data_IF_953577755466
#
_entry.id   IF_953577755466
#
_cell.length_a   1.000
_cell.length_b   1.000
_cell.length_c   1.000
_cell.angle_alpha   90.00
_cell.angle_beta   90.00
_cell.angle_gamma   90.00
#
_symmetry.space_group_name_H-M   'P 1'
#
loop_
_entity.id
_entity.type
_entity.pdbx_description
1 polymer ?
#
# COMPACT_ATOMS: atom_id res chain seq x y z
N UNK A 1 10.91 0.72 -5.07
CA UNK A 1 10.65 -1.11 -4.34
C UNK A 1 11.28 -2.03 -4.68
N UNK A 2 11.07 -2.75 -6.21
CA UNK A 2 11.58 -4.18 -6.40
C UNK A 2 13.42 -3.68 -7.32
N UNK A 3 12.73 -2.43 -8.39
CA UNK A 3 14.02 -1.53 -8.90
C UNK A 3 15.21 -1.05 -7.69
N UNK A 4 14.83 -0.89 -6.40
CA UNK A 4 15.84 -0.44 -5.33
C UNK A 4 16.38 -1.97 -4.86
N UNK A 5 15.91 -2.90 -4.33
CA UNK A 5 16.27 -4.23 -4.24
C UNK A 5 17.23 -4.50 -5.36
N UNK A 6 17.03 -4.55 -6.17
CA UNK A 6 17.89 -5.20 -6.97
C UNK A 6 18.87 -4.48 -7.06
N UNK A 7 18.78 -2.85 -7.18
CA UNK A 7 19.88 -2.20 -7.00
C UNK A 7 21.24 -2.18 -5.39
N UNK A 8 20.60 -2.14 -4.91
CA UNK A 8 21.30 -2.01 -3.53
C UNK A 8 21.07 -3.12 -2.22
N UNK A 9 20.12 -4.19 -2.69
CA UNK A 9 20.19 -5.78 -1.74
C UNK A 9 20.28 -6.56 -3.34
N UNK A 10 21.08 -6.96 -4.17
CA UNK A 10 20.44 -7.86 -5.10
C UNK A 10 21.00 -9.20 -3.96
N UNK A 11 21.41 -9.57 -2.98
CA UNK A 11 21.68 -10.99 -3.09
C UNK A 11 20.86 -11.36 -1.87
N UNK A 12 20.41 -10.37 -0.76
CA UNK A 12 19.77 -10.44 0.46
C UNK A 12 18.55 -11.50 0.28
N UNK A 13 18.54 -12.63 1.00
CA UNK A 13 17.58 -13.20 1.60
C UNK A 13 16.44 -13.49 2.41
N UNK A 14 14.80 -12.85 2.18
CA UNK A 14 13.82 -12.33 2.82
C UNK A 14 12.94 -13.63 3.04
N UNK A 15 12.06 -13.26 4.32
CA UNK A 15 10.48 -13.88 4.58
C UNK A 15 9.93 -13.18 4.70
N UNK A 16 8.57 -13.52 4.02
CA UNK A 16 7.77 -12.62 4.24
C UNK A 16 6.06 -13.35 4.95
N UNK A 17 5.67 -12.62 5.84
CA UNK A 17 4.80 -13.44 6.58
C UNK A 17 3.46 -12.83 6.72
N UNK A 18 2.05 -13.87 6.32
CA UNK A 18 0.95 -13.36 6.83
C UNK A 18 0.36 -13.69 7.85
N UNK A 19 -0.44 -12.01 8.13
CA UNK A 19 -1.41 -12.43 9.31
C UNK A 19 -2.32 -12.03 9.02
N UNK A 20 -3.93 -12.76 9.39
CA UNK A 20 -5.26 -12.32 9.59
C UNK A 20 -5.46 -11.23 11.14
N UNK A 21 -5.41 -10.37 11.13
CA UNK A 21 -6.15 -9.26 11.90
C UNK A 21 -7.34 -9.14 12.89
N UNK A 22 -8.09 -10.49 12.09
CA UNK A 22 -9.66 -10.57 12.57
C UNK A 22 -9.42 -11.99 13.21
N UNK A 23 -8.61 -12.60 14.20
CA UNK A 23 -8.99 -14.25 14.47
C UNK A 23 -10.02 -15.47 14.44
N UNK A 24 -11.34 -14.46 14.57
CA UNK A 24 -12.81 -14.71 14.49
C UNK A 24 -13.13 -15.05 13.01
N UNK A 25 -12.78 -14.27 11.88
CA UNK A 25 -12.52 -13.92 10.55
C UNK A 25 -11.91 -15.41 9.91
N UNK A 26 -12.68 -16.52 10.16
CA UNK A 26 -11.84 -18.00 9.02
C UNK A 26 -12.30 -17.95 7.71
N UNK A 27 -11.46 -19.04 6.99
CA UNK A 27 -11.79 -18.94 5.78
C UNK A 27 -12.20 -20.66 5.64
N UNK A 28 -12.95 -21.01 4.69
CA UNK A 28 -13.65 -22.20 4.14
C UNK A 28 -12.18 -22.95 3.10
N UNK A 29 -12.63 -24.32 3.61
CA UNK A 29 -11.58 -25.08 2.87
C UNK A 29 -11.90 -24.72 1.14
N UNK A 30 -12.45 -24.51 0.64
CA UNK A 30 -12.60 -24.00 -1.05
C UNK A 30 -12.15 -23.15 -1.14
N UNK A 31 -12.13 -21.90 -0.31
CA UNK A 31 -11.51 -20.71 -0.62
C UNK A 31 -9.75 -20.94 -0.52
N UNK A 32 -9.30 -21.66 0.29
CA UNK A 32 -7.94 -22.12 0.39
C UNK A 32 -7.57 -23.13 -0.96
N UNK A 33 -8.16 -23.60 -1.33
CA UNK A 33 -7.78 -24.91 -2.37
C UNK A 33 -7.93 -23.56 -3.87
N UNK A 34 -9.02 -23.05 -4.02
CA UNK A 34 -8.81 -22.05 -5.06
C UNK A 34 -7.70 -21.15 -4.97
N UNK A 35 -7.30 -20.43 -3.74
CA UNK A 35 -6.36 -19.83 -3.57
C UNK A 35 -4.61 -20.10 -3.93
N UNK A 36 -4.59 -21.57 -3.29
CA UNK A 36 -3.27 -22.23 -4.11
C UNK A 36 -3.21 -22.39 -4.94
N UNK A 37 -4.37 -23.06 -5.90
CA UNK A 37 -4.08 -23.23 -7.29
C UNK A 37 -3.55 -21.80 -8.16
N UNK A 38 -4.56 -20.75 -7.65
CA UNK A 38 -4.06 -19.30 -8.24
C UNK A 38 -3.02 -18.87 -7.92
N UNK A 39 -2.28 -19.60 -6.67
CA UNK A 39 -0.86 -18.99 -5.97
C UNK A 39 0.00 -19.89 -6.86
N UNK A 40 -0.28 -20.90 -7.78
CA UNK A 40 0.53 -21.88 -8.30
C UNK A 40 0.44 -21.11 -9.90
N UNK A 41 -0.73 -20.37 -10.13
CA UNK A 41 -0.87 -19.92 -11.55
C UNK A 41 0.27 -19.04 -11.87
N UNK A 42 1.03 -18.30 -10.54
CA UNK A 42 1.38 -16.84 -10.94
C UNK A 42 2.45 -17.17 -11.75
N UNK A 43 3.00 -18.61 -11.66
CA UNK A 43 4.49 -18.83 -12.00
C UNK A 43 4.42 -18.62 -13.85
N UNK A 44 3.38 -18.29 -14.71
CA UNK A 44 3.23 -18.68 -15.67
C UNK A 44 3.00 -16.56 -16.02
N UNK A 45 3.00 -15.89 -15.18
CA UNK A 45 3.05 -14.63 -15.08
C UNK A 45 3.95 -14.24 -15.74
N UNK A 46 4.32 -13.41 -16.82
CA UNK A 46 5.63 -12.64 -16.93
C UNK A 46 5.35 -11.21 -17.80
N UNK A 47 5.90 -9.48 -17.62
CA UNK A 47 6.33 -8.93 -18.48
C UNK A 47 6.01 -8.95 -19.96
N UNK A 48 5.02 -8.51 -20.31
CA UNK A 48 4.72 -8.66 -21.78
C UNK A 48 5.56 -7.50 -22.50
N UNK A 49 5.96 -7.44 -23.90
CA UNK A 49 6.84 -6.61 -24.91
C UNK A 49 5.75 -5.19 -24.17
N UNK A 50 4.52 -5.04 -24.46
CA UNK A 50 3.46 -4.13 -24.54
C UNK A 50 3.78 -3.47 -22.88
N UNK A 51 3.42 -4.46 -22.30
CA UNK A 51 3.58 -3.71 -20.55
C UNK A 51 4.90 -3.04 -20.61
N UNK A 52 6.02 -3.89 -21.00
CA UNK A 52 7.49 -3.14 -21.09
C UNK A 52 7.74 -2.11 -21.56
N UNK A 53 7.13 -1.51 -22.77
CA UNK A 53 6.84 -0.61 -23.74
C UNK A 53 6.30 0.41 -22.83
N UNK A 54 5.10 0.12 -22.30
CA UNK A 54 4.30 1.23 -21.29
C UNK A 54 4.87 1.65 -20.48
N UNK A 55 5.65 0.78 -19.86
CA UNK A 55 6.52 1.04 -18.23
C UNK A 55 7.85 2.21 -18.87
N UNK A 56 8.46 1.72 -19.53
CA UNK A 56 9.35 3.19 -20.30
C UNK A 56 8.61 4.04 -20.25
N UNK A 57 7.59 4.66 -20.54
CA UNK A 57 6.79 5.48 -21.28
C UNK A 57 6.39 6.28 -20.27
N UNK A 58 5.37 5.82 -19.59
CA UNK A 58 4.89 5.85 -18.41
C UNK A 58 5.24 6.03 -16.64
N UNK A 59 6.40 5.44 -16.72
CA UNK A 59 7.13 5.19 -15.50
C UNK A 59 9.01 5.45 -15.89
N UNK A 60 8.82 6.63 -16.07
CA UNK A 60 10.83 6.86 -16.97
C UNK A 60 11.68 7.13 -16.10
N UNK A 61 11.28 6.79 -14.41
CA UNK A 61 12.25 6.47 -13.20
C UNK A 61 12.53 5.05 -13.32
N UNK A 62 11.87 4.53 -14.44
CA UNK A 62 12.48 2.85 -14.21
C UNK A 62 13.58 2.75 -15.36
N UNK A 63 15.10 2.38 -14.72
CA UNK A 63 15.96 1.84 -15.32
C UNK A 63 15.69 0.74 -16.42
N UNK A 64 16.25 1.02 -17.65
CA UNK A 64 16.82 -0.27 -18.98
C UNK A 64 16.67 -1.84 -18.17
N UNK A 65 17.93 -1.81 -17.69
CA UNK A 65 18.66 -2.91 -16.70
C UNK A 65 17.83 -3.44 -16.24
N UNK A 66 16.74 -2.66 -15.21
CA UNK A 66 15.49 -3.50 -14.54
C UNK A 66 14.53 -3.66 -15.03
N UNK A 67 14.22 -3.16 -16.48
CA UNK A 67 12.72 -3.84 -17.05
C UNK A 67 13.90 -5.08 -17.91
N UNK A 68 14.66 -4.88 -18.62
CA UNK A 68 14.86 -6.21 -18.87
C UNK A 68 15.08 -7.37 -17.77
N UNK A 69 15.17 -6.97 -16.48
CA UNK A 69 15.51 -8.34 -15.52
C UNK A 69 13.83 -8.39 -15.13
N UNK A 70 13.16 -7.65 -14.84
CA UNK A 70 11.84 -7.56 -14.80
C UNK A 70 11.04 -8.76 -15.94
N UNK A 71 11.73 -8.33 -17.52
CA UNK A 71 11.01 -9.24 -18.47
C UNK A 71 11.74 -10.39 -18.27
N UNK A 72 12.98 -10.80 -17.85
CA UNK A 72 13.19 -12.45 -17.96
C UNK A 72 12.36 -12.89 -16.44
N UNK A 73 12.35 -12.36 -15.34
CA UNK A 73 12.18 -12.64 -14.05
C UNK A 73 10.95 -13.75 -14.19
N UNK A 74 11.17 -14.80 -13.27
CA UNK A 74 9.88 -15.70 -13.25
C UNK A 74 9.93 -16.07 -11.85
N UNK A 75 8.47 -16.20 -11.11
CA UNK A 75 7.86 -16.35 -10.29
C UNK A 75 8.05 -18.25 -10.01
N UNK A 76 8.72 -18.65 -8.92
CA UNK A 76 8.83 -19.78 -8.81
C UNK A 76 7.62 -20.38 -7.34
N UNK A 77 6.50 -20.15 -7.41
CA UNK A 77 5.57 -20.57 -6.13
C UNK A 77 5.40 -21.46 -5.69
N UNK A 78 6.18 -22.92 -6.04
CA UNK A 78 6.28 -23.98 -5.79
C UNK A 78 7.41 -23.90 -4.63
N UNK A 79 8.64 -23.33 -4.99
CA UNK A 79 10.00 -22.96 -4.13
C UNK A 79 9.67 -21.82 -3.21
N UNK A 80 8.99 -20.45 -3.33
CA UNK A 80 9.18 -19.49 -2.98
C UNK A 80 7.88 -19.30 -1.83
N UNK A 81 6.77 -20.12 -1.65
CA UNK A 81 5.20 -19.54 -1.51
C UNK A 81 4.93 -20.72 -0.55
N UNK A 82 4.96 -20.69 0.86
CA UNK A 82 4.69 -22.01 1.92
C UNK A 82 3.09 -21.31 1.76
N UNK A 83 1.81 -22.31 1.76
CA UNK A 83 0.99 -22.12 2.23
C UNK A 83 0.11 -22.72 2.93
N UNK A 84 -0.50 -22.54 4.20
CA UNK A 84 -1.28 -24.15 4.92
C UNK A 84 -2.70 -23.36 4.93
N UNK A 85 -3.33 -24.56 5.81
CA UNK A 85 -4.77 -24.45 6.36
C UNK A 85 -4.96 -25.13 7.55
N UNK A 86 -5.58 -24.44 8.45
CA UNK A 86 -5.20 -25.23 9.83
C UNK A 86 -6.79 -25.19 10.37
N UNK A 87 -7.90 -26.24 10.25
CA UNK A 87 -8.71 -26.31 10.69
C UNK A 87 -8.94 -26.05 12.29
N UNK A 88 -10.35 -25.23 12.55
CA UNK A 88 -10.86 -24.63 13.34
C UNK A 88 -10.79 -26.51 14.37
N UNK A 89 -11.14 -27.37 14.19
CA UNK A 89 -11.29 -28.89 14.97
C UNK A 89 -10.78 -30.04 14.42
N UNK A 90 -11.24 -30.95 14.78
CA UNK A 90 -10.86 -32.17 14.13
C UNK A 90 -12.39 -32.57 13.48
N UNK A 91 -13.23 -32.38 13.89
CA UNK A 91 -14.58 -32.60 13.49
C UNK A 91 -15.07 -31.48 12.59
N UNK A 92 -14.21 -30.27 11.88
CA UNK A 92 -14.78 -29.08 11.88
C UNK A 92 -13.72 -28.98 10.59
N UNK A 93 -13.07 -29.99 9.67
CA UNK A 93 -11.98 -30.09 8.89
C UNK A 93 -12.11 -28.77 7.66
N UNK A 94 -13.42 -28.21 7.15
CA UNK A 94 -13.57 -27.36 6.17
C UNK A 94 -13.57 -25.77 6.29
N UNK A 95 -13.60 -25.42 7.79
CA UNK A 95 -13.35 -23.84 8.21
C UNK A 95 -12.18 -24.34 9.13
N UNK A 96 -11.69 -23.06 8.98
CA UNK A 96 -9.84 -22.85 9.38
C UNK A 96 -8.62 -21.45 9.16
N UNK A 97 -8.34 -21.24 10.12
CA UNK A 97 -7.15 -20.24 9.54
C UNK A 97 -6.33 -20.92 7.98
N UNK A 98 -5.90 -19.59 7.87
CA UNK A 98 -4.55 -19.60 6.55
C UNK A 98 -3.43 -19.38 7.07
N UNK A 99 -2.35 -20.29 6.74
CA UNK A 99 -0.97 -19.53 7.49
C UNK A 99 -0.35 -19.28 5.87
N UNK A 100 0.27 -18.26 5.72
CA UNK A 100 1.19 -18.28 4.42
C UNK A 100 2.89 -17.39 4.54
N UNK A 101 3.35 -17.94 3.76
CA UNK A 101 5.06 -17.63 4.15
C UNK A 101 5.68 -17.19 2.92
N UNK A 102 6.29 -16.41 2.47
CA UNK A 102 7.14 -16.23 1.36
C UNK A 102 8.44 -16.47 1.59
N UNK A 103 9.14 -17.06 0.98
CA UNK A 103 10.75 -17.19 1.02
C UNK A 103 11.57 -16.88 -0.55
N UNK A 104 12.58 -16.34 -0.03
CA UNK A 104 13.58 -16.34 -1.10
C UNK A 104 14.37 -14.76 -1.34
N UNK A 105 15.46 -14.35 -2.76
CA UNK A 105 15.83 -13.36 -2.85
C UNK A 105 15.00 -12.51 -2.68
N UNK A 106 15.19 -11.05 -2.20
CA UNK A 106 14.42 -9.78 -2.06
C UNK A 106 13.72 -9.48 -3.10
N UNK A 107 15.00 -8.95 -4.22
CA UNK A 107 14.61 -8.39 -5.44
C UNK A 107 13.44 -9.43 -6.72
N UNK A 108 13.17 -11.28 -5.53
CA UNK A 108 12.13 -11.93 -6.68
C UNK A 108 10.94 -12.14 -5.83
N UNK A 109 11.10 -12.46 -4.69
CA UNK A 109 10.26 -12.60 -3.86
C UNK A 109 9.10 -11.26 -3.16
N UNK A 110 9.71 -9.96 -4.24
CA UNK A 110 8.73 -8.68 -3.34
C UNK A 110 7.47 -8.33 -4.11
N UNK A 111 7.55 -8.81 -4.99
CA UNK A 111 5.77 -8.88 -6.21
C UNK A 111 5.11 -9.74 -5.14
N UNK A 112 5.06 -10.54 -4.14
CA UNK A 112 4.19 -11.80 -3.58
C UNK A 112 2.86 -10.55 -3.10
N UNK A 113 3.62 -9.95 -1.74
CA UNK A 113 2.68 -9.13 -1.06
C UNK A 113 0.98 -8.64 -1.74
N UNK A 114 1.23 -8.28 -2.81
CA UNK A 114 0.53 -7.74 -3.59
C UNK A 114 -0.53 -8.40 -4.01
N UNK A 115 -0.33 -9.51 -5.18
CA UNK A 115 -1.17 -10.76 -5.68
C UNK A 115 -1.47 -12.11 -4.57
N UNK A 116 -0.81 -11.83 -3.85
CA UNK A 116 -1.30 -13.01 -2.80
C UNK A 116 -2.14 -12.37 -1.99
N UNK A 117 -2.61 -11.37 -1.25
CA UNK A 117 -3.63 -10.52 -0.75
C UNK A 117 -4.94 -10.74 -1.17
N UNK A 118 -4.70 -10.07 -2.61
CA UNK A 118 -5.60 -9.93 -3.58
C UNK A 118 -6.13 -11.19 -3.65
N UNK A 119 -5.71 -12.28 -4.20
CA UNK A 119 -5.93 -13.45 -4.13
C UNK A 119 -6.84 -13.91 -3.01
N UNK A 120 -6.33 -13.80 -2.12
CA UNK A 120 -6.74 -14.54 -0.33
C UNK A 120 -8.61 -13.81 -0.17
N UNK A 121 -8.07 -12.26 -0.83
CA UNK A 121 -9.62 -11.78 -0.52
C UNK A 121 -10.47 -11.95 -1.41
N UNK A 122 -10.12 -12.29 -3.09
CA UNK A 122 -11.44 -12.64 -3.91
C UNK A 122 -11.40 -14.36 -3.19
N UNK A 123 -10.80 -15.06 -3.13
CA UNK A 123 -10.82 -16.38 -2.71
C UNK A 123 -12.33 -16.72 -1.84
N UNK A 124 -12.26 -15.88 -0.09
CA UNK A 124 -12.80 -15.32 0.67
C UNK A 124 -14.51 -15.14 0.20
N UNK A 125 -13.95 -14.24 -1.21
CA UNK A 125 -15.98 -13.79 -1.37
C UNK A 125 -16.49 -14.67 -2.35
N UNK A 126 -15.95 -15.78 -2.87
CA UNK A 126 -16.58 -16.25 -3.99
C UNK A 126 -16.66 -17.70 -3.35
N UNK A 127 -15.99 -17.90 -1.87
CA UNK A 127 -16.26 -19.39 -1.18
C UNK A 127 -16.68 -19.23 0.33
N UNK A 128 -16.27 -18.24 0.68
CA UNK A 128 -16.47 -18.45 2.35
C UNK A 128 -17.64 -17.08 2.69
N UNK A 129 -17.26 -15.93 2.65
CA UNK A 129 -18.66 -15.06 2.05
C UNK A 129 -18.96 -14.55 0.74
N UNK A 130 -20.58 -15.12 0.80
CA UNK A 130 -20.60 -14.91 -0.70
C UNK A 130 -22.28 -14.10 -0.20
N UNK A 131 -22.52 -13.92 0.76
CA UNK A 131 -24.49 -13.29 1.05
C UNK A 131 -23.91 -11.95 0.41
N UNK A 132 -23.50 -11.15 -0.81
CA UNK A 132 -23.17 -9.96 -1.28
C UNK A 132 -23.39 -9.78 -3.06
N UNK A 133 -23.59 -9.24 -3.50
CA UNK A 133 -24.19 -8.87 -4.77
C UNK A 133 -23.27 -7.75 -5.25
N UNK A 134 -22.53 -7.57 -6.62
CA UNK A 134 -21.69 -6.86 -7.39
C UNK A 134 -22.18 -5.73 -8.11
N UNK A 135 -23.79 -5.54 -8.11
CA UNK A 135 -24.60 -4.80 -8.99
C UNK A 135 -24.18 -3.14 -8.39
N UNK A 136 -24.12 -2.94 -7.38
CA UNK A 136 -24.15 -1.46 -6.91
C UNK A 136 -22.34 -1.18 -7.12
N UNK A 137 -21.64 -1.75 -7.41
CA UNK A 137 -20.37 -1.53 -6.86
C UNK A 137 -19.39 -0.12 -7.83
N UNK A 138 -20.31 -0.25 -9.29
CA UNK A 138 -19.74 0.78 -10.07
C UNK A 138 -20.31 2.43 -9.38
N UNK A 139 -21.81 1.99 -9.42
CA UNK A 139 -22.61 3.49 -9.23
C UNK A 139 -22.27 3.90 -7.29
N UNK A 140 -22.24 3.30 -6.72
CA UNK A 140 -21.22 3.27 -4.99
C UNK A 140 -20.06 4.41 -5.63
N UNK A 141 -19.02 3.59 -6.25
CA UNK A 141 -18.09 4.27 -6.78
C UNK A 141 -17.85 5.94 -7.66
N UNK A 142 -18.94 5.69 -8.67
CA UNK A 142 -19.49 6.93 -9.04
C UNK A 142 -19.58 8.14 -8.11
N UNK A 143 -20.69 7.49 -7.22
CA UNK A 143 -21.35 8.35 -6.32
C UNK A 143 -19.89 8.75 -5.11
N UNK A 144 -19.15 8.26 -4.47
CA UNK A 144 -17.53 8.57 -3.76
C UNK A 144 -16.92 9.46 -4.58
N UNK A 145 -16.93 9.00 -5.66
CA UNK A 145 -15.94 10.41 -6.76
C UNK A 145 -16.49 11.42 -6.70
N UNK A 146 -17.70 11.50 -6.98
CA UNK A 146 -18.69 12.64 -7.12
C UNK A 146 -18.75 13.53 -5.46
N UNK A 147 -18.58 13.30 -4.92
CA UNK A 147 -18.80 13.87 -3.17
C UNK A 147 -17.12 14.40 -2.56
N UNK A 148 -15.98 13.26 -3.05
CA UNK A 148 -14.74 13.74 -2.98
C UNK A 148 -14.59 14.78 -4.09
N UNK A 149 -14.68 14.75 -5.33
CA UNK A 149 -14.74 16.10 -6.47
C UNK A 149 -15.16 17.02 -5.84
N UNK A 150 -16.63 17.13 -5.29
CA UNK A 150 -17.26 18.08 -4.75
C UNK A 150 -16.71 18.78 -3.14
N UNK A 151 -16.04 18.07 -3.06
CA UNK A 151 -14.99 18.84 -1.67
C UNK A 151 -13.84 19.23 -1.87
N UNK A 152 -13.41 19.32 -3.46
CA UNK A 152 -12.03 20.05 -3.79
C UNK A 152 -11.38 18.53 -3.76
N UNK A 153 -11.12 17.48 -3.29
CA UNK A 153 -10.28 16.48 -2.99
C UNK A 153 -9.48 15.97 -4.26
N UNK A 154 -7.79 15.91 -4.27
CA UNK A 154 -7.19 15.01 -4.75
C UNK A 154 -6.65 13.76 -4.67
N UNK A 155 -7.24 12.52 -5.00
CA UNK A 155 -7.28 11.39 -4.58
C UNK A 155 -7.13 10.05 -5.95
N UNK A 156 -6.21 9.06 -4.82
CA UNK A 156 -5.94 7.95 -6.07
C UNK A 156 -6.26 6.91 -5.21
N UNK A 157 -6.80 5.59 -5.73
CA UNK A 157 -7.43 4.24 -5.67
C UNK A 157 -6.18 3.20 -5.56
N UNK A 158 -6.34 2.79 -3.76
CA UNK A 158 -4.84 2.33 -3.42
C UNK A 158 -5.32 1.17 -2.99
N UNK A 159 -6.72 0.21 -3.43
CA UNK A 159 -7.24 -0.86 -2.91
C UNK A 159 -6.92 -2.16 -3.13
N UNK A 160 -6.52 -2.27 -4.62
CA UNK A 160 -5.78 -3.61 -5.11
C UNK A 160 -5.81 -4.96 -3.83
N UNK A 161 -4.90 -4.65 -3.00
CA UNK A 161 -4.46 -5.55 -1.85
C UNK A 161 -5.75 -6.28 -0.89
N UNK A 162 -7.02 -5.47 -1.16
CA UNK A 162 -8.15 -5.65 -0.21
C UNK A 162 -9.24 -5.66 -0.81
N UNK A 163 -8.97 -5.08 -2.37
CA UNK A 163 -10.64 -5.73 -3.15
C UNK A 163 -11.05 -6.60 -3.05
N UNK A 164 -12.47 -6.89 -3.09
CA UNK A 164 -14.07 -7.89 -3.08
C UNK A 164 -13.67 -8.97 -4.26
N UNK A 165 -12.87 -8.38 -5.67
CA UNK A 165 -12.71 -9.11 -6.33
C UNK A 165 -11.74 -8.26 -7.57
N UNK A 166 -11.27 -9.12 -8.38
CA UNK A 166 -10.98 -8.27 -9.85
C UNK A 166 -11.75 -7.45 -10.57
N UNK A 167 -12.83 -8.13 -10.95
CA UNK A 167 -14.33 -7.69 -11.38
C UNK A 167 -15.06 -6.39 -10.61
N UNK A 168 -14.76 -6.32 -9.26
CA UNK A 168 -15.77 -5.26 -8.30
C UNK A 168 -14.51 -3.88 -8.94
N UNK A 169 -13.16 -4.08 -8.91
CA UNK A 169 -12.03 -3.18 -9.01
C UNK A 169 -11.82 -2.44 -10.33
N UNK A 170 -12.34 -2.89 -11.14
CA UNK A 170 -12.95 -2.97 -12.84
C UNK A 170 -13.91 -1.89 -13.18
N UNK A 171 -15.26 -2.28 -12.36
CA UNK A 171 -16.30 -1.11 -12.17
C UNK A 171 -15.61 -0.13 -11.43
N UNK A 172 -15.50 -0.51 -10.12
CA UNK A 172 -15.24 0.78 -9.02
C UNK A 172 -14.39 1.65 -9.80
N UNK A 173 -13.33 1.19 -10.37
CA UNK A 173 -12.30 2.50 -11.65
C UNK A 173 -13.18 2.78 -12.71
N UNK A 174 -13.96 2.34 -13.55
CA UNK A 174 -15.30 2.49 -14.22
C UNK A 174 -16.06 3.70 -13.78
N UNK A 175 -16.51 3.35 -12.21
CA UNK A 175 -17.72 4.33 -11.79
C UNK A 175 -16.73 5.70 -11.41
N UNK A 176 -15.53 5.82 -11.07
CA UNK A 176 -14.80 6.85 -10.29
C UNK A 176 -14.26 7.68 -11.56
N UNK A 177 -13.96 7.38 -12.95
CA UNK A 177 -14.03 7.91 -14.24
C UNK A 177 -15.00 8.58 -14.42
N UNK A 178 -16.03 7.53 -14.41
CA UNK A 178 -17.61 8.26 -14.77
C UNK A 178 -17.70 9.62 -14.20
N UNK A 179 -17.75 9.20 -12.56
CA UNK A 179 -17.74 10.50 -11.84
C UNK A 179 -17.34 11.72 -12.23
N UNK A 180 -15.72 11.50 -12.64
CA UNK A 180 -15.12 12.54 -13.19
C UNK A 180 -15.63 13.03 -14.28
N UNK A 181 -15.88 12.32 -14.88
CA UNK A 181 -16.37 12.75 -16.24
C UNK A 181 -17.85 13.51 -16.02
N UNK A 182 -18.55 12.99 -15.53
CA UNK A 182 -20.06 13.99 -15.22
C UNK A 182 -19.84 15.26 -14.63
N UNK A 183 -19.16 15.05 -13.34
CA UNK A 183 -18.41 16.09 -12.68
C UNK A 183 -18.20 17.66 -13.85
N UNK A 184 -16.76 17.12 -14.48
CA UNK A 184 -16.78 17.94 -15.37
C UNK A 184 -17.77 18.31 -16.50
N UNK A 185 -18.72 17.96 -17.16
CA UNK A 185 -19.42 17.77 -17.62
C UNK A 185 -20.49 18.81 -17.72
N UNK A 186 -21.16 18.56 -16.50
CA UNK A 186 -21.86 19.38 -15.35
C UNK A 186 -21.28 20.95 -15.05
N UNK A 187 -20.01 21.31 -15.14
CA UNK A 187 -19.03 22.42 -14.83
C UNK A 187 -18.13 22.20 -14.52
N UNK A 188 -17.74 21.34 -13.39
CA UNK A 188 -17.05 21.44 -12.71
C UNK A 188 -16.08 21.77 -12.54
N UNK A 189 -15.06 23.26 -12.12
CA UNK A 189 -13.43 23.09 -11.71
C UNK A 189 -12.45 23.82 -11.28
N UNK A 190 -13.06 23.33 -10.28
CA UNK A 190 -12.61 22.98 -8.85
C UNK A 190 -11.16 22.35 -8.66
N UNK A 191 -10.47 22.15 -7.79
CA UNK A 191 -8.99 21.12 -7.84
C UNK A 191 -9.28 19.73 -7.19
N UNK A 192 -10.52 19.43 -7.05
CA UNK A 192 -10.42 17.68 -7.33
C UNK A 192 -10.65 17.21 -8.20
N UNK A 193 -9.64 15.48 -8.70
CA UNK A 193 -9.79 14.97 -9.20
C UNK A 193 -9.13 13.51 -8.66
N UNK A 194 -9.37 12.59 -9.60
CA UNK A 194 -8.91 11.61 -9.54
C UNK A 194 -7.44 11.06 -10.36
N UNK A 195 -6.52 11.00 -9.32
CA UNK A 195 -4.73 11.66 -9.87
C UNK A 195 -4.43 10.04 -10.16
N UNK A 196 -4.79 8.96 -9.94
CA UNK A 196 -4.75 8.02 -10.89
C UNK A 196 -4.71 6.70 -9.71
N UNK A 197 -4.23 5.58 -9.99
CA UNK A 197 -3.87 4.26 -9.23
C UNK A 197 -2.87 3.82 -8.63
N UNK A 198 -2.67 3.20 -7.55
CA UNK A 198 -1.43 2.19 -7.74
C UNK A 198 -1.55 0.93 -8.51
N UNK A 199 -2.53 0.11 -8.62
CA UNK A 199 -2.40 -0.77 -9.73
C UNK A 199 -1.58 -0.42 -10.97
N UNK A 200 -0.88 -0.73 -11.13
CA UNK A 200 -0.11 -0.82 -12.25
C UNK A 200 -0.92 -0.75 -13.74
N UNK A 201 -1.74 -2.28 -13.14
CA UNK A 201 -1.84 -3.32 -14.74
C UNK A 201 -3.48 -2.16 -15.66
N UNK A 202 -4.16 -1.59 -14.08
CA UNK A 202 -5.16 -0.83 -14.28
C UNK A 202 -4.90 0.35 -14.80
N UNK A 203 -3.67 0.94 -14.35
CA UNK A 203 -3.54 2.14 -14.86
C UNK A 203 -2.69 1.92 -16.30
N UNK A 204 -2.08 0.73 -17.00
CA UNK A 204 -2.38 0.48 -18.24
C UNK A 204 -3.64 0.84 -18.80
N UNK A 205 -4.72 -0.21 -18.10
CA UNK A 205 -5.74 -0.39 -19.03
C UNK A 205 -6.41 0.80 -19.14
N UNK A 206 -6.47 1.73 -18.30
CA UNK A 206 -7.74 3.38 -18.60
C UNK A 206 -6.60 4.35 -18.49
N UNK A 207 -5.40 3.90 -19.49
CA UNK A 207 -4.50 5.20 -19.04
C UNK A 207 -4.16 6.20 -18.02
N UNK A 208 -4.81 5.64 -16.86
CA UNK A 208 -4.48 6.65 -15.31
C UNK A 208 -2.74 6.78 -15.19
N UNK A 209 -2.66 7.31 -14.35
CA UNK A 209 -1.15 8.18 -13.74
C UNK A 209 -1.42 6.23 -12.57
N UNK A 210 0.21 5.32 -13.16
CA UNK A 210 0.24 4.91 -11.98
C UNK A 210 1.22 5.28 -10.66
N UNK A 211 0.43 5.27 -9.28
CA UNK A 211 0.71 6.19 -8.32
C UNK A 211 1.36 5.27 -7.12
N UNK A 212 2.45 5.36 -6.81
CA UNK A 212 3.53 4.91 -5.74
C UNK A 212 4.14 5.79 -4.69
N UNK A 213 4.55 4.99 -3.88
CA UNK A 213 4.98 5.53 -2.40
C UNK A 213 5.99 4.81 -2.19
N UNK A 214 7.07 5.51 -1.27
CA UNK A 214 8.13 4.27 -0.42
C UNK A 214 7.48 3.63 0.53
N UNK A 215 7.82 2.37 0.80
CA UNK A 215 6.65 1.15 1.58
C UNK A 215 7.65 0.78 2.91
N UNK A 216 6.68 0.36 3.94
CA UNK A 216 7.94 0.23 4.81
C UNK A 216 8.88 -1.04 4.83
N UNK A 217 8.53 -1.88 4.15
CA UNK A 217 9.60 -3.09 4.15
C UNK A 217 10.95 -2.38 3.81
N UNK A 218 11.25 -1.37 2.94
CA UNK A 218 12.63 -0.57 2.71
C UNK A 218 13.08 0.06 3.91
N UNK A 219 12.82 0.65 4.80
CA UNK A 219 13.37 0.99 5.80
C UNK A 219 13.13 0.00 7.44
N UNK A 220 12.19 -1.11 6.95
CA UNK A 220 12.70 -2.02 8.09
C UNK A 220 13.69 -2.96 7.66
N UNK A 221 13.64 -3.54 6.44
CA UNK A 221 14.72 -4.38 6.04
C UNK A 221 16.25 -3.81 6.16
N UNK A 222 16.24 -2.61 6.12
CA UNK A 222 17.50 -2.36 6.52
C UNK A 222 18.05 -1.14 8.06
N UNK A 223 16.97 -1.41 8.51
CA UNK A 223 17.32 -1.15 9.65
C UNK A 223 17.70 -2.61 10.57
N UNK A 224 17.42 -3.90 9.52
CA UNK A 224 17.72 -5.07 10.21
C UNK A 224 19.06 -5.19 9.55
N UNK A 225 19.16 -4.64 8.54
CA UNK A 225 20.63 -5.31 7.87
C UNK A 225 21.82 -4.11 8.57
N UNK A 226 21.61 -3.00 9.01
CA UNK A 226 22.54 -2.06 9.05
C UNK A 226 22.26 -1.24 10.55
N UNK A 227 21.17 -1.41 11.10
CA UNK A 227 20.79 -1.11 12.93
C UNK A 227 19.56 -0.02 12.56
N UNK A 228 19.29 0.28 13.78
CA UNK A 228 17.99 1.16 14.15
C UNK A 228 18.21 2.49 13.83
N UNK A 229 19.44 3.26 14.57
CA UNK A 229 19.65 4.66 14.36
C UNK A 229 19.51 5.44 13.14
N UNK A 230 20.54 4.76 12.17
CA UNK A 230 20.33 5.59 11.37
C UNK A 230 19.87 5.19 9.86
N UNK A 231 18.92 4.23 10.64
CA UNK A 231 18.31 3.46 9.38
C UNK A 231 17.20 4.38 8.78
N UNK A 232 16.66 5.46 9.19
CA UNK A 232 15.69 6.53 8.05
C UNK A 232 16.18 7.15 7.67
N UNK A 233 17.70 8.04 7.56
CA UNK A 233 18.78 8.64 6.50
C UNK A 233 19.09 7.64 5.62
N UNK A 234 19.58 6.83 6.14
CA UNK A 234 19.96 5.62 5.14
C UNK A 234 18.89 4.89 3.90
N UNK A 235 17.81 4.90 4.31
CA UNK A 235 16.84 4.29 3.75
C UNK A 235 16.96 5.63 2.76
N UNK A 236 16.75 7.02 3.04
CA UNK A 236 16.46 7.93 1.71
C UNK A 236 17.64 8.28 0.95
N UNK A 237 18.88 7.68 1.52
CA UNK A 237 19.77 8.00 0.75
C UNK A 237 20.31 6.81 -0.44
N UNK A 238 19.53 5.94 0.08
CA UNK A 238 19.72 4.42 -1.13
C UNK A 238 18.56 4.13 -1.77
N UNK A 239 17.52 5.30 -1.05
CA UNK A 239 16.12 5.49 -2.67
C UNK A 239 17.09 6.45 -3.52
N UNK A 240 17.60 7.97 -3.27
CA UNK A 240 18.03 9.00 -3.78
C UNK A 240 19.06 8.45 -5.25
N UNK A 241 20.05 7.26 -4.64
CA UNK A 241 21.10 6.56 -5.30
C UNK A 241 20.38 5.86 -6.45
N UNK A 242 18.72 5.37 -5.89
CA UNK A 242 18.39 4.37 -7.46
C UNK A 242 17.57 5.61 -8.44
N UNK A 243 16.78 6.69 -7.34
CA UNK A 243 15.40 7.45 -7.90
C UNK A 243 16.25 9.07 -7.65
N UNK A 244 17.12 9.35 -8.21
CA UNK A 244 17.71 11.19 -8.21
C UNK A 244 16.64 12.11 -7.79
N UNK A 245 17.10 12.58 -7.03
CA UNK A 245 15.77 13.82 -6.60
C UNK A 245 15.73 14.29 -8.34
N UNK A 246 14.22 14.74 -8.07
CA UNK A 246 14.10 15.96 -9.33
C UNK A 246 12.67 16.92 -9.20
N UNK A 247 12.77 18.02 -9.54
CA UNK A 247 11.53 18.90 -9.04
C UNK A 247 10.01 18.00 -9.25
N UNK A 248 9.98 17.27 -10.43
CA UNK A 248 8.93 16.45 -10.99
C UNK A 248 8.89 14.83 -10.83
N UNK A 249 9.68 14.37 -9.81
CA UNK A 249 9.51 13.26 -9.54
C UNK A 249 8.67 12.67 -8.74
N UNK A 250 7.51 12.02 -8.83
CA UNK A 250 6.67 11.32 -7.91
C UNK A 250 6.99 10.75 -6.94
N UNK A 251 8.59 9.93 -6.91
CA UNK A 251 9.04 9.12 -6.01
C UNK A 251 9.89 9.66 -4.88
N UNK A 252 9.25 10.97 -4.27
CA UNK A 252 10.07 11.71 -3.43
C UNK A 252 8.98 12.08 -2.51
N UNK A 253 8.47 11.20 -2.07
CA UNK A 253 7.55 10.89 -1.17
C UNK A 253 7.70 10.49 0.23
N UNK A 254 7.92 10.78 1.33
CA UNK A 254 8.95 9.94 2.64
C UNK A 254 7.65 9.60 3.65
N UNK A 255 7.92 8.15 3.61
CA UNK A 255 7.18 7.34 4.81
C UNK A 255 7.79 7.32 6.05
N UNK A 256 7.25 8.38 6.96
CA UNK A 256 7.85 8.32 8.21
C UNK A 256 7.98 7.51 9.68
N UNK A 257 6.55 7.29 9.47
CA UNK A 257 6.20 5.93 10.46
C UNK A 257 6.97 4.88 10.94
N UNK A 258 7.84 4.34 9.99
CA UNK A 258 8.38 3.09 10.44
C UNK A 258 8.56 2.58 11.76
N UNK A 259 9.51 3.90 12.02
CA UNK A 259 9.89 4.08 13.80
C UNK A 259 9.72 4.98 14.20
N UNK A 260 8.01 5.49 14.22
CA UNK A 260 7.58 6.70 14.60
C UNK A 260 8.15 8.23 13.69
N UNK A 261 7.00 8.66 13.41
CA UNK A 261 7.16 10.13 12.51
C UNK A 261 8.55 11.41 13.39
N UNK A 262 8.54 11.04 14.83
CA UNK A 262 8.97 11.83 15.69
C UNK A 262 10.41 11.38 15.42
N UNK A 263 10.84 10.40 15.77
CA UNK A 263 12.18 9.72 15.44
C UNK A 263 12.93 9.98 13.60
N UNK A 264 11.63 9.86 13.00
CA UNK A 264 12.06 10.43 11.50
C UNK A 264 12.75 12.20 11.84
N UNK A 265 11.45 12.92 12.16
CA UNK A 265 11.83 14.40 11.52
C UNK A 265 12.66 14.99 12.67
N UNK A 266 13.74 13.82 13.67
CA UNK A 266 14.78 14.36 14.35
C UNK A 266 16.12 14.02 13.14
N UNK A 267 15.39 13.22 12.59
CA UNK A 267 17.02 13.17 11.60
C UNK A 267 16.47 13.44 10.02
N UNK A 268 15.88 14.52 9.82
CA UNK A 268 15.61 14.70 8.45
C UNK A 268 16.09 16.48 8.39
N UNK A 269 16.81 16.12 7.72
CA UNK A 269 17.58 17.88 7.22
C UNK A 269 16.92 18.55 6.68
N UNK A 270 17.18 19.84 6.44
CA UNK A 270 16.75 21.33 6.12
C UNK A 270 17.20 20.98 4.14
N UNK A 271 18.04 19.95 4.20
CA UNK A 271 18.21 19.89 2.45
C UNK A 271 17.47 18.99 1.95
N UNK A 272 17.16 18.27 2.32
CA UNK A 272 16.30 16.98 2.39
C UNK A 272 14.87 16.95 2.39
N UNK A 273 14.66 18.00 3.35
CA UNK A 273 13.17 18.63 3.71
C UNK A 273 12.87 19.57 2.53
N UNK A 274 14.20 20.19 1.53
CA UNK A 274 13.85 20.97 0.59
C UNK A 274 13.25 19.87 -0.60
N UNK A 275 13.91 19.16 -0.57
CA UNK A 275 14.08 17.65 -2.07
C UNK A 275 12.54 16.83 -1.95
N UNK A 276 12.42 16.61 -0.61
CA UNK A 276 11.52 15.96 -0.92
C UNK A 276 10.23 16.74 -0.47
N UNK A 277 9.03 16.67 -1.69
CA UNK A 277 8.28 17.71 -1.99
C UNK A 277 6.76 16.34 -0.75
N UNK A 278 6.81 15.20 -0.83
CA UNK A 278 5.62 14.29 0.07
C UNK A 278 6.40 13.82 1.26
N UNK A 279 5.16 13.85 2.18
CA UNK A 279 5.54 12.94 3.12
C UNK A 279 3.96 12.09 3.05
N UNK A 280 4.24 11.29 3.88
CA UNK A 280 3.14 10.04 3.69
C UNK A 280 2.82 9.52 5.30
N UNK A 281 1.61 9.79 5.61
CA UNK A 281 0.64 9.15 6.88
C UNK A 281 0.26 8.09 6.47
N UNK A 282 0.15 7.36 7.42
CA UNK A 282 0.02 5.74 7.29
C UNK A 282 0.05 5.24 8.84
N UNK A 283 0.06 5.96 9.69
CA UNK A 283 -0.80 5.64 11.32
C UNK A 283 -1.00 7.06 11.99
N UNK A 284 -1.67 6.80 13.22
CA UNK A 284 -1.73 7.98 14.38
C UNK A 284 -2.60 8.68 13.39
N UNK A 285 -3.00 9.76 14.20
CA UNK A 285 -3.96 10.67 13.77
C UNK A 285 -3.37 11.52 12.85
N UNK A 286 -4.35 11.89 11.65
CA UNK A 286 -3.84 12.81 10.37
C UNK A 286 -3.92 13.86 10.78
N UNK A 287 -4.21 14.45 11.66
CA UNK A 287 -4.49 16.21 11.22
C UNK A 287 -3.39 16.61 12.47
N UNK A 288 -2.79 15.72 14.00
CA UNK A 288 -1.34 16.04 14.57
C UNK A 288 -0.38 15.94 13.77
N UNK A 289 -0.17 14.72 13.41
CA UNK A 289 -0.05 14.31 12.23
C UNK A 289 0.68 15.19 10.99
N UNK A 290 -0.31 16.09 10.55
CA UNK A 290 0.14 17.44 9.61
C UNK A 290 0.53 18.67 10.05
N UNK A 291 -0.21 18.59 11.74
CA UNK A 291 0.52 19.71 12.86
C UNK A 291 2.05 19.69 13.04
N UNK A 292 2.51 18.10 13.34
CA UNK A 292 4.17 17.91 13.61
C UNK A 292 4.83 18.15 12.35
N UNK A 293 4.18 17.79 10.89
CA UNK A 293 5.20 17.99 10.10
C UNK A 293 4.87 19.62 9.72
N UNK A 294 3.85 20.63 9.72
CA UNK A 294 4.25 21.79 9.51
C UNK A 294 5.42 21.73 10.95
N UNK A 295 5.30 21.78 12.06
CA UNK A 295 5.93 21.97 12.77
C UNK A 295 7.74 21.82 12.31
N UNK A 296 7.66 20.90 12.04
CA UNK A 296 9.40 20.59 11.51
C UNK A 296 9.44 21.01 9.92
N UNK A 297 8.85 21.46 9.36
CA UNK A 297 8.71 22.27 7.82
C UNK A 297 9.05 24.12 8.66
N UNK A 298 8.78 24.12 9.30
CA UNK A 298 8.63 25.78 10.64
C UNK A 298 10.28 25.56 10.74
N UNK A 299 10.60 24.98 11.48
CA UNK A 299 11.68 24.46 12.63
C UNK A 299 13.23 24.51 11.83
N UNK A 300 12.92 23.63 10.31
CA UNK A 300 14.40 23.74 9.27
C UNK A 300 13.95 25.11 8.11
N UNK A 301 13.36 25.68 8.37
CA UNK A 301 13.22 27.03 7.80
C UNK A 301 12.86 26.42 6.18
N UNK A 302 11.92 25.76 6.21
CA UNK A 302 11.46 25.20 4.61
C UNK A 302 9.88 25.78 4.15
N UNK A 303 9.51 26.73 3.42
CA UNK A 303 8.53 26.69 2.70
C UNK A 303 7.51 25.78 2.36
N UNK A 304 6.65 25.48 3.27
CA UNK A 304 5.34 24.38 2.44
C UNK A 304 4.82 24.63 1.73
N UNK A 305 4.55 26.17 1.00
CA UNK A 305 3.51 25.93 -0.29
C UNK A 305 3.86 24.89 -1.52
N UNK A 306 5.02 24.24 -1.92
CA UNK A 306 5.32 23.07 -2.58
C UNK A 306 5.41 21.74 -1.95
N UNK A 307 5.11 21.74 -0.73
CA UNK A 307 4.99 20.54 0.09
C UNK A 307 3.58 20.10 0.10
N UNK A 308 3.13 18.59 -0.16
CA UNK A 308 2.03 17.68 0.12
C UNK A 308 2.47 16.85 1.43
N UNK A 309 1.09 16.05 1.98
CA UNK A 309 1.10 15.02 2.62
C UNK A 309 0.16 14.26 1.89
N UNK A 310 0.63 12.77 1.06
CA UNK A 310 -0.20 11.87 1.40
C UNK A 310 -0.69 10.89 2.20
N UNK A 311 -2.26 10.98 2.23
CA UNK A 311 -2.66 10.37 3.82
C UNK A 311 -3.25 9.19 2.91
N UNK A 312 -3.13 8.19 4.17
CA UNK A 312 -3.77 6.99 3.95
C UNK A 312 -3.74 5.40 4.40
N UNK A 313 -3.77 6.12 5.27
CA UNK A 313 -4.64 5.13 6.75
C UNK A 313 -6.57 5.33 6.24
N UNK A 314 -6.75 4.09 6.40
CA UNK A 314 -8.30 4.00 7.52
C UNK A 314 -9.59 4.46 6.00
N UNK A 315 -8.75 5.62 5.20
CA UNK A 315 -9.90 6.63 4.48
C UNK A 315 -11.23 6.47 4.21
N UNK A 316 -12.04 7.15 4.25
CA UNK A 316 -13.40 7.50 3.75
C UNK A 316 -13.49 8.69 2.76
N UNK A 317 -14.99 8.90 2.52
CA UNK A 317 -15.24 10.31 2.20
C UNK A 317 -15.11 11.79 3.35
N UNK A 318 -15.18 11.42 4.90
CA UNK A 318 -15.82 11.75 5.72
C UNK A 318 -14.40 12.55 6.43
N UNK A 319 -13.24 11.55 6.58
CA UNK A 319 -12.31 11.48 6.82
C UNK A 319 -11.15 12.47 5.78
N UNK A 320 -11.78 12.65 4.66
CA UNK A 320 -10.72 12.57 3.59
C UNK A 320 -11.57 14.77 3.60
N UNK A 321 -12.52 15.12 3.74
CA UNK A 321 -13.15 16.33 4.07
C UNK A 321 -12.17 16.64 5.53
N UNK A 322 -12.04 16.22 6.52
CA UNK A 322 -12.39 16.88 7.66
C UNK A 322 -10.70 17.26 7.44
N UNK A 323 -9.74 16.04 7.26
CA UNK A 323 -8.36 16.37 6.81
C UNK A 323 -7.96 17.65 5.70
N UNK A 324 -8.66 17.45 4.59
CA UNK A 324 -8.21 18.59 3.46
C UNK A 324 -8.98 19.93 4.56
N UNK A 325 -9.66 20.08 5.39
CA UNK A 325 -9.96 21.24 6.46
C UNK A 325 -8.78 21.53 6.78
N UNK A 326 -8.21 20.63 7.76
CA UNK A 326 -7.07 21.51 8.67
C UNK A 326 -5.88 21.28 7.65
N UNK A 327 -5.35 20.83 6.64
CA UNK A 327 -4.62 20.62 5.82
C UNK A 327 -4.69 22.32 5.04
N UNK A 328 -5.87 22.82 4.75
CA UNK A 328 -5.87 23.58 4.33
C UNK A 328 -5.77 25.23 5.17
N UNK A 329 -6.11 25.07 6.61
CA UNK A 329 -6.03 26.00 7.64
C UNK A 329 -4.30 26.17 7.81
N UNK A 330 -3.74 24.88 7.98
CA UNK A 330 -2.20 25.28 7.92
C UNK A 330 -1.35 25.02 6.99
N UNK A 331 -1.98 25.42 5.67
CA UNK A 331 -1.57 25.70 4.37
C UNK A 331 -0.29 24.55 3.91
N UNK A 332 -0.48 23.64 3.99
CA UNK A 332 0.14 22.35 3.47
C UNK A 332 -1.05 21.62 2.06
N UNK A 333 -0.32 21.20 1.20
CA UNK A 333 -1.23 20.66 -0.25
C UNK A 333 -1.43 18.81 0.71
N UNK A 334 -2.83 18.27 0.78
CA UNK A 334 -3.31 17.47 1.01
C UNK A 334 -3.55 16.48 -0.62
N UNK A 335 -3.28 15.12 -0.44
CA UNK A 335 -3.57 13.74 -1.46
C UNK A 335 -3.92 12.62 -0.48
N UNK A 336 -4.62 12.10 -1.29
CA UNK A 336 -5.66 10.75 -0.48
C UNK A 336 -5.44 9.60 -1.31
N UNK A 337 -4.75 8.75 -0.15
CA UNK A 337 -4.30 7.18 -1.49
C UNK A 337 -5.75 6.50 -0.46
N UNK A 338 -6.61 6.05 -1.47
CA UNK A 338 -8.21 5.46 -0.86
C UNK A 338 -8.34 4.28 -1.10
N UNK A 339 -8.02 3.56 0.02
CA UNK A 339 -7.76 1.93 -0.52
C UNK A 339 -9.22 1.41 -0.37
N UNK A 340 -9.50 0.20 0.78
CA UNK A 340 -10.50 -0.87 0.78
C UNK A 340 -11.74 0.24 0.71
N UNK A 341 -12.26 1.31 0.99
CA UNK A 341 -13.44 2.02 1.15
C UNK A 341 -13.36 2.29 -0.21
N UNK A 342 -13.05 2.57 -1.35
CA UNK A 342 -13.54 2.14 -2.77
C UNK A 342 -13.21 0.96 -3.63
N UNK A 343 -12.73 0.11 -3.37
CA UNK A 343 -12.80 -1.60 -3.76
C UNK A 343 -13.43 -2.79 -2.77
N UNK A 344 -13.78 -2.37 -1.73
CA UNK A 344 -13.99 -3.68 -1.16
C UNK A 344 -15.32 -2.54 0.15
N UNK A 345 -16.26 -2.34 -0.48
CA UNK A 345 -17.56 -1.50 0.78
C UNK A 345 -18.72 -2.29 0.14
N UNK A 346 -19.73 -3.18 0.68
CA UNK A 346 -20.27 -4.05 -0.10
C UNK A 346 -21.69 -4.15 1.61
N UNK A 347 -22.81 -4.17 1.57
CA UNK A 347 -23.80 -4.41 2.31
C UNK A 347 -23.90 -5.57 2.08
N UNK A 348 -24.62 -6.60 2.78
CA UNK A 348 -25.16 -7.97 2.59
C UNK A 348 -26.25 -8.04 2.24
N UNK A 349 -26.48 -9.44 0.92
CA UNK A 349 -27.76 -9.21 0.18
C UNK A 349 -28.62 -10.07 0.92
N UNK A 350 -29.10 -10.72 2.10
CA UNK A 350 -29.54 -11.15 2.97
C UNK A 350 -30.27 -9.72 3.45
N UNK A 351 -29.25 -8.64 3.65
CA UNK A 351 -29.57 -7.93 4.60
C UNK A 351 -29.00 -6.58 4.33
N UNK A 352 -29.45 -5.31 3.68
CA UNK A 352 -29.28 -4.38 3.03
C UNK A 352 -28.67 -3.10 4.07
N UNK A 353 -28.86 -3.42 5.44
CA UNK A 353 -28.22 -2.43 6.57
C UNK A 353 -27.04 -3.13 7.25
N UNK A 354 -26.72 -4.83 6.97
CA UNK A 354 -25.57 -5.10 7.18
C UNK A 354 -24.21 -5.13 6.57
N UNK A 355 -23.51 -4.82 6.66
CA UNK A 355 -22.08 -4.51 6.13
C UNK A 355 -21.41 -6.21 5.72
N UNK A 356 -21.15 -6.33 4.57
CA UNK A 356 -20.04 -7.59 3.75
C UNK A 356 -18.55 -7.28 4.37
N UNK A 357 -18.18 -6.99 5.70
CA UNK A 357 -16.91 -6.41 6.08
C UNK A 357 -15.37 -7.21 5.03
N UNK A 358 -15.58 -5.99 5.02
CA UNK A 358 -14.11 -6.70 4.38
C UNK A 358 -12.57 -6.99 5.31
N UNK A 359 -12.34 -7.94 4.55
CA UNK A 359 -11.00 -8.62 5.16
C UNK A 359 -9.64 -7.80 5.76
N UNK A 360 -9.38 -7.92 7.16
CA UNK A 360 -8.43 -6.93 7.72
C UNK A 360 -6.80 -8.35 7.89
N UNK A 361 -6.70 -8.43 5.99
CA UNK A 361 -5.43 -9.12 6.33
C UNK A 361 -4.35 -8.40 6.15
N UNK A 362 -3.19 -9.15 5.96
CA UNK A 362 -1.80 -8.05 5.68
C UNK A 362 -0.73 -9.70 5.52
N UNK A 363 0.19 -9.34 4.26
CA UNK A 363 1.38 -9.64 4.37
C UNK A 363 2.56 -8.82 4.99
N UNK A 364 3.73 -9.10 5.11
CA UNK A 364 4.73 -8.10 6.13
C UNK A 364 5.81 -8.71 5.75
N UNK A 365 7.15 -8.16 5.65
CA UNK A 365 8.65 -8.75 5.84
C UNK A 365 8.80 -8.86 7.17
N UNK A 366 9.10 -10.61 7.83
CA UNK A 366 9.01 -10.81 8.66
C UNK A 366 10.42 -11.26 9.12
N UNK A 367 11.39 -11.22 8.24
CA UNK A 367 13.01 -11.64 8.24
C UNK A 367 14.08 -11.06 7.01
N UNK A 368 14.98 -10.49 6.75
CA UNK A 368 15.99 -10.24 5.92
C UNK A 368 17.61 -10.57 6.77
N UNK A 369 18.33 -11.98 5.40
CA UNK A 369 19.27 -12.81 5.90
C UNK A 369 19.44 -13.07 7.46
N UNK A 370 18.53 -13.19 7.92
CA UNK A 370 18.27 -14.19 9.18
C UNK A 370 18.17 -13.28 10.63
N UNK A 371 17.75 -12.03 10.01
CA UNK A 371 17.18 -10.78 11.18
C UNK A 371 16.05 -10.20 11.27
N UNK A 372 15.46 -10.27 12.22
CA UNK A 372 14.37 -10.01 12.31
C UNK A 372 13.81 -8.46 11.93
N UNK A 373 12.95 -8.50 11.12
CA UNK A 373 12.23 -7.26 10.93
C UNK A 373 11.13 -6.80 11.72
N UNK A 374 11.23 -5.32 12.09
CA UNK A 374 10.09 -5.11 13.00
C UNK A 374 9.19 -3.21 12.21
N UNK A 375 8.02 -3.05 12.86
CA UNK A 375 7.34 -1.72 12.20
C UNK A 375 7.32 -1.42 14.24
N UNK A 376 7.26 0.27 14.21
CA UNK A 376 6.84 0.56 15.57
C UNK A 376 5.37 1.16 15.16
N UNK A 377 5.43 2.46 14.28
CA UNK A 377 4.11 2.88 13.51
C UNK A 377 4.51 4.16 14.88
N UNK A 378 3.43 5.25 14.39
CA UNK A 378 3.37 6.14 15.56
C UNK A 378 1.76 5.80 16.46
N UNK A 379 0.93 4.67 16.04
CA UNK A 379 0.57 4.40 17.49
C UNK A 379 1.52 3.06 17.51
N UNK A 380 2.39 3.89 19.16
CA UNK A 380 3.20 2.84 19.48
C UNK A 380 2.67 1.69 20.38
N UNK A 381 1.41 1.27 20.23
CA UNK A 381 1.08 0.09 20.71
C UNK A 381 0.80 -0.87 19.82
N UNK A 382 0.66 -0.67 18.03
CA UNK A 382 0.24 -1.20 16.91
C UNK A 382 1.32 -1.64 16.73
N UNK A 383 2.81 -2.14 17.34
CA UNK A 383 4.19 -2.39 16.61
C UNK A 383 3.52 -3.85 15.63
N UNK A 384 5.08 -4.01 15.02
CA UNK A 384 4.75 -5.29 14.05
C UNK A 384 6.12 -6.12 14.21
N UNK A 385 6.50 -7.19 14.47
CA UNK A 385 7.84 -8.04 14.78
C UNK A 385 7.47 -8.95 16.21
N UNK A 386 8.72 -10.03 16.57
CA UNK A 386 9.04 -10.17 17.80
C UNK A 386 9.11 -9.09 18.90
N UNK A 387 8.51 -9.70 19.60
CA UNK A 387 7.70 -8.54 21.05
C UNK A 387 9.48 -7.77 21.26
N UNK A 388 10.68 -9.14 21.78
CA UNK A 388 11.73 -8.37 22.06
C UNK A 388 12.83 -7.97 21.19
N UNK A 389 12.68 -7.89 19.70
CA UNK A 389 13.02 -7.25 19.07
C UNK A 389 12.44 -5.84 18.76
N UNK A 390 11.13 -5.70 19.13
CA UNK A 390 10.55 -4.23 18.83
C UNK A 390 10.48 -3.92 20.48
N UNK A 391 11.01 -3.87 21.29
CA UNK A 391 11.34 -3.66 22.95
C UNK A 391 13.11 -3.28 22.44
N UNK A 392 14.41 -4.00 21.81
CA UNK A 392 15.36 -3.48 21.73
C UNK A 392 15.52 -2.28 20.33
N UNK A 393 14.58 -2.33 19.13
CA UNK A 393 14.51 -1.20 18.80
C UNK A 393 14.11 -0.04 19.44
N UNK A 394 12.78 0.00 20.23
CA UNK A 394 12.45 1.41 21.13
C UNK A 394 13.51 1.87 22.37
N UNK A 395 14.07 0.72 22.83
CA UNK A 395 15.70 0.96 23.77
C UNK A 395 16.40 1.63 22.81
N UNK A 396 16.95 1.30 21.41
CA UNK A 396 18.16 2.01 20.76
C UNK A 396 17.49 3.20 20.56
N UNK A 397 15.79 3.35 19.74
CA UNK A 397 15.36 4.64 19.30
C UNK A 397 15.11 5.63 20.58
N UNK A 398 15.34 5.44 22.14
CA UNK A 398 15.18 6.08 23.23
C UNK A 398 13.29 6.04 23.33
N UNK A 399 12.32 5.56 22.47
CA UNK A 399 11.08 5.27 22.46
C UNK A 399 10.07 3.92 23.29
#
# INVERSE_FOLDING_TARGET
>A
MQQAVVQCFPNETVEYKFYNRRPDTKFSRLSFDWFSTKVQELSKVKLSKDERTWLETKCPYFQATYLDFLQNLRLSPEDQVTAHFVPVSADEVDVGDVEITVKGLWKEVILYEVPLMALLSEAFFLHTDTDWTIDSAKDNAKSKAASLLAHGIAFSEFGTRRRRSYEVHDLVLRGLLEGQSDAKSNGYSGAGRLAGTSNVHFAHKYDLNPVGTIAHEWTMGIAALKGYTDANPIALDLWESVYPPSPTSPLHTALTDTFSTPIFFSTFTADRARAWRGLRQDSGDPIEYANLAKETYDRLGVDMKDKFIVFSDGLDVKTCVDIQKACKEIQIGATFGIGTFLTNDFHRASDSKADSKALNIVIKLSIIDGTDCVKISDDLNKNTGKAEVVAAAKKTLQI
#
